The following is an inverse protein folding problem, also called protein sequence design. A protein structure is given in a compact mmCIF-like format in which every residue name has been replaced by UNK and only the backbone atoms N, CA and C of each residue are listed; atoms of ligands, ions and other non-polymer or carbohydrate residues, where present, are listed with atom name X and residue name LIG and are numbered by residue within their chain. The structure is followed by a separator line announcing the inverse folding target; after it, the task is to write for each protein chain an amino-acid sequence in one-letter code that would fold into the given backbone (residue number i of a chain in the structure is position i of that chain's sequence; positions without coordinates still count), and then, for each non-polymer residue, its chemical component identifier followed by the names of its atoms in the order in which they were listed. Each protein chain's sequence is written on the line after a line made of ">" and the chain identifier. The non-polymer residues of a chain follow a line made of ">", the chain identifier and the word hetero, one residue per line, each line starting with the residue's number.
data_IF_713746074267
#
_entry.id   IF_713746074267
#
_cell.length_a   1.000
_cell.length_b   1.000
_cell.length_c   1.000
_cell.angle_alpha   90.00
_cell.angle_beta   90.00
_cell.angle_gamma   90.00
#
_symmetry.space_group_name_H-M   'P 1'
#
loop_
_entity.id
_entity.type
_entity.pdbx_description
1 polymer ?
#
# COMPACT_ATOMS: atom_id res chain seq x y z
N UNK A 1 13.87 19.85 13.69
CA UNK A 1 12.90 18.36 13.97
C UNK A 1 13.72 17.77 14.27
N UNK A 2 14.08 16.70 15.38
CA UNK A 2 15.16 15.86 15.70
C UNK A 2 15.10 14.84 15.08
N UNK A 3 16.44 14.70 14.51
CA UNK A 3 16.90 13.45 13.80
C UNK A 3 16.75 11.80 14.98
N UNK A 4 16.43 10.93 14.26
CA UNK A 4 16.06 9.13 14.87
C UNK A 4 16.94 8.18 14.34
N UNK A 5 17.42 7.54 15.13
CA UNK A 5 17.66 6.01 14.42
C UNK A 5 16.72 4.94 14.62
N UNK A 6 16.70 4.19 13.63
CA UNK A 6 16.04 3.21 13.72
C UNK A 6 16.00 1.69 12.59
N UNK A 7 16.72 0.77 13.03
CA UNK A 7 16.93 -0.13 11.98
C UNK A 7 17.85 -0.20 11.79
N UNK A 8 18.85 0.69 11.96
CA UNK A 8 20.16 0.95 11.39
C UNK A 8 19.96 2.11 9.97
N UNK A 9 19.26 3.02 9.97
CA UNK A 9 18.85 3.74 8.99
C UNK A 9 18.75 5.16 10.22
N UNK A 10 19.14 6.29 9.58
CA UNK A 10 18.93 7.64 9.90
C UNK A 10 17.64 8.36 9.22
N UNK A 11 16.99 8.96 10.30
CA UNK A 11 15.95 9.80 9.59
C UNK A 11 15.64 10.95 9.77
N UNK A 12 15.50 12.00 9.15
CA UNK A 12 15.31 13.09 9.30
C UNK A 12 14.87 14.15 9.87
N UNK A 13 13.25 13.33 9.90
CA UNK A 13 12.09 13.47 9.95
C UNK A 13 10.64 12.74 10.27
N UNK A 14 9.52 12.83 10.42
CA UNK A 14 8.42 11.63 11.30
C UNK A 14 8.03 11.09 9.78
N UNK A 15 7.98 12.44 8.77
CA UNK A 15 7.26 11.72 7.54
C UNK A 15 8.21 11.07 6.96
N UNK A 16 9.02 11.25 6.82
CA UNK A 16 10.35 10.48 5.93
C UNK A 16 10.31 8.95 7.07
N UNK A 17 9.94 8.85 7.77
CA UNK A 17 9.59 7.50 8.70
C UNK A 17 8.68 6.78 8.28
N UNK A 18 7.59 7.85 8.17
CA UNK A 18 6.07 7.07 7.18
C UNK A 18 6.47 6.92 5.94
N UNK A 19 7.09 7.41 5.40
CA UNK A 19 6.88 7.27 3.51
C UNK A 19 7.93 6.38 3.62
N UNK A 20 9.15 5.51 4.61
CA UNK A 20 9.75 4.49 4.45
C UNK A 20 8.76 3.05 4.66
N UNK A 21 7.76 3.52 5.14
CA UNK A 21 6.77 2.41 5.32
C UNK A 21 5.53 1.81 4.76
N UNK A 22 5.19 3.09 4.14
CA UNK A 22 3.88 2.88 3.53
C UNK A 22 4.08 3.68 2.16
N UNK A 23 5.18 4.24 1.72
CA UNK A 23 5.58 5.14 0.60
C UNK A 23 5.78 3.94 -0.49
N UNK A 24 6.66 4.70 -1.49
CA UNK A 24 6.70 3.72 -2.64
C UNK A 24 5.74 3.18 -3.70
N UNK A 25 6.04 2.99 -4.96
CA UNK A 25 5.34 2.91 -6.07
C UNK A 25 3.90 1.88 -5.55
N UNK A 26 4.08 0.63 -4.90
CA UNK A 26 3.08 -0.30 -4.77
C UNK A 26 2.61 -0.81 -3.31
N UNK A 27 2.96 0.24 -2.38
CA UNK A 27 2.88 -0.56 -1.02
C UNK A 27 1.15 0.79 -1.27
N UNK A 28 0.98 1.97 -1.17
CA UNK A 28 -0.43 2.45 -1.21
C UNK A 28 -1.03 1.55 -2.30
N UNK A 29 -0.85 1.56 -3.12
CA UNK A 29 -1.84 0.85 -3.83
C UNK A 29 -2.49 -0.40 -3.28
N UNK A 30 -1.51 -1.10 -3.07
CA UNK A 30 -1.85 -2.78 -2.45
C UNK A 30 -3.06 -2.35 -1.19
N UNK A 31 -2.42 -1.90 -0.77
CA UNK A 31 -3.58 -1.24 1.00
C UNK A 31 -4.74 -0.68 0.70
N UNK A 32 -4.93 -0.08 -0.28
CA UNK A 32 -5.81 0.94 -1.04
C UNK A 32 -6.78 -0.17 -1.66
N UNK A 33 -6.23 -1.61 -1.87
CA UNK A 33 -7.46 -2.50 -2.79
C UNK A 33 -7.87 -3.39 -1.90
N UNK A 34 -7.00 -3.56 -0.81
CA UNK A 34 -7.58 -4.40 0.44
C UNK A 34 -8.54 -3.55 1.57
N UNK A 35 -8.54 -2.27 0.95
CA UNK A 35 -9.34 -1.74 2.09
C UNK A 35 -10.90 -2.53 2.01
N UNK A 36 -11.50 -2.31 0.39
CA UNK A 36 -12.33 -2.91 0.53
C UNK A 36 -13.27 -4.59 0.66
N UNK A 37 -12.08 -5.17 0.57
CA UNK A 37 -12.30 -6.68 0.65
C UNK A 37 -10.90 -7.48 0.46
N UNK A 38 -10.94 -8.96 1.14
CA UNK A 38 -9.85 -9.83 1.17
C UNK A 38 -9.94 -9.98 -0.59
N UNK A 39 -8.65 -10.16 -0.65
CA UNK A 39 -8.06 -10.46 -1.65
C UNK A 39 -7.17 -11.41 -2.24
N UNK A 40 -7.28 -12.36 -3.12
CA UNK A 40 -6.19 -13.68 -3.85
C UNK A 40 -5.01 -12.66 -4.35
N UNK A 41 -3.70 -13.30 -4.53
CA UNK A 41 -2.68 -12.71 -5.31
C UNK A 41 -2.60 -12.40 -6.47
N UNK A 42 -3.70 -13.15 -7.24
CA UNK A 42 -4.51 -13.21 -8.54
C UNK A 42 -4.99 -11.87 -8.78
N UNK A 43 -5.90 -11.64 -7.72
CA UNK A 43 -6.89 -10.57 -8.16
C UNK A 43 -5.71 -9.04 -8.25
N UNK A 44 -5.08 -9.15 -6.82
CA UNK A 44 -4.01 -7.69 -6.62
C UNK A 44 -3.51 -7.76 -7.89
N UNK A 45 -2.67 -8.56 -8.04
CA UNK A 45 -1.65 -8.29 -9.67
C UNK A 45 -3.01 -7.87 -10.65
N UNK A 46 -3.83 -8.48 -11.05
CA UNK A 46 -4.97 -8.14 -12.10
C UNK A 46 -5.46 -6.07 -11.87
N UNK A 47 -5.62 -6.27 -10.56
CA UNK A 47 -6.27 -5.03 -10.21
C UNK A 47 -5.09 -3.63 -10.38
N UNK A 48 -4.07 -3.75 -9.96
CA UNK A 48 -2.67 -3.22 -9.99
C UNK A 48 -2.06 -3.05 -11.44
N UNK A 49 -2.10 -3.95 -12.14
CA UNK A 49 -1.99 -4.34 -13.51
C UNK A 49 -0.20 -4.25 -13.93
N UNK A 50 0.10 -2.64 -13.48
CA UNK A 50 2.09 -2.32 -14.12
C UNK A 50 2.70 -3.16 -13.27
N UNK A 51 2.50 -3.95 -11.45
CA UNK A 51 3.55 -4.76 -11.38
C UNK A 51 3.65 -5.88 -11.81
N UNK A 52 5.16 -6.25 -11.65
CA UNK A 52 5.76 -7.24 -11.65
C UNK A 52 5.34 -8.36 -10.60
N UNK A 53 5.43 -9.80 -10.95
CA UNK A 53 5.67 -10.86 -9.88
C UNK A 53 6.44 -10.55 -8.98
N UNK A 54 7.70 -10.48 -9.33
CA UNK A 54 8.61 -10.01 -7.80
C UNK A 54 8.43 -8.79 -7.36
N UNK A 55 8.04 -7.82 -7.77
CA UNK A 55 7.94 -6.86 -7.08
C UNK A 55 6.39 -6.63 -6.15
N UNK A 56 5.16 -7.21 -6.39
CA UNK A 56 4.21 -7.62 -5.85
C UNK A 56 4.52 -8.18 -4.64
N UNK A 57 4.84 -9.78 -4.90
CA UNK A 57 5.43 -10.55 -4.19
C UNK A 57 6.37 -9.51 -2.61
N UNK A 58 6.87 -9.03 -3.10
CA UNK A 58 8.73 -8.09 -2.28
C UNK A 58 7.66 -7.43 -1.37
N UNK A 59 6.62 -6.41 -1.64
CA UNK A 59 5.49 -5.67 -1.09
C UNK A 59 4.73 -6.37 -0.33
N UNK A 60 4.34 -7.72 -0.99
CA UNK A 60 3.07 -8.10 0.12
C UNK A 60 4.43 -8.82 1.34
N UNK A 61 5.04 -9.06 0.97
CA UNK A 61 6.51 -9.49 2.74
C UNK A 61 6.36 -8.36 3.40
N UNK A 62 7.12 -7.25 2.90
CA UNK A 62 8.11 -6.21 3.85
C UNK A 62 5.97 -5.68 4.39
N UNK A 63 4.81 -5.28 3.69
CA UNK A 63 3.50 -5.28 4.00
C UNK A 63 3.12 -6.33 5.25
N UNK A 64 3.12 -7.26 5.05
CA UNK A 64 3.00 -8.39 6.23
C UNK A 64 4.14 -8.37 7.32
N UNK A 65 5.57 -8.24 6.96
CA UNK A 65 5.90 -8.16 8.11
C UNK A 65 6.22 -7.06 8.87
N UNK A 66 5.94 -5.60 8.14
CA UNK A 66 5.62 -4.45 9.37
C UNK A 66 3.60 -4.38 9.70
N UNK A 67 3.47 -5.70 9.68
CA UNK A 67 1.64 -5.63 10.21
C UNK A 67 1.49 -4.90 9.72
N UNK A 68 1.02 -4.36 8.01
CA UNK A 68 0.17 -3.74 7.55
C UNK A 68 -1.32 -4.59 6.63
N UNK A 69 -0.38 -5.73 6.52
CA UNK A 69 -1.73 -6.67 5.81
C UNK A 69 -1.38 -8.59 6.82
N UNK A 70 -2.13 -9.19 6.76
CA UNK A 70 -2.47 -10.55 7.00
C UNK A 70 -2.40 -11.29 6.27
N UNK A 71 -2.00 -12.20 5.83
CA UNK A 71 -1.84 -13.48 4.62
C UNK A 71 -2.44 -14.48 5.45
N UNK A 72 -3.59 -15.28 4.64
CA UNK A 72 -4.00 -16.72 4.72
C UNK A 72 -3.88 -17.79 4.18
N UNK A 73 -3.29 -18.79 4.31
CA UNK A 73 -3.03 -20.00 3.50
C UNK A 73 -4.08 -20.94 3.85
N UNK A 74 -5.07 -21.13 2.65
CA UNK A 74 -5.93 -22.33 2.81
C UNK A 74 -4.94 -23.81 2.19
N UNK A 75 -5.41 -24.82 2.75
CA UNK A 75 -4.56 -25.76 2.60
C UNK A 75 -5.85 -26.82 1.33
N UNK A 76 -6.20 -26.77 0.51
CA UNK A 76 -7.54 -26.78 -0.41
C UNK A 76 -6.32 -26.90 -2.12
N UNK A 77 -7.11 -27.97 -2.30
CA UNK A 77 -6.19 -28.36 -3.96
C UNK A 77 -7.12 -27.67 -5.23
N UNK A 78 -6.78 -26.36 -5.54
CA UNK A 78 -5.20 -25.49 -5.60
C UNK A 78 -5.39 -24.77 -4.77
N UNK A 79 -3.88 -24.49 -3.78
CA UNK A 79 -4.10 -23.99 -2.87
C UNK A 79 -4.15 -22.37 -2.67
N UNK A 80 -4.97 -21.57 -1.95
CA UNK A 80 -5.75 -20.55 -1.88
C UNK A 80 -4.62 -19.65 -1.06
N UNK A 81 -4.50 -18.66 -1.14
CA UNK A 81 -4.22 -17.29 -0.48
C UNK A 81 -4.65 -16.19 -0.59
N UNK A 82 -5.17 -15.44 0.58
CA UNK A 82 -5.48 -14.66 0.72
C UNK A 82 -5.18 -13.47 1.50
N UNK A 83 -5.35 -11.86 0.62
CA UNK A 83 -4.61 -10.74 1.99
C UNK A 83 -5.48 -10.00 2.04
N UNK A 84 -5.72 -9.66 3.35
CA UNK A 84 -6.55 -8.40 3.92
C UNK A 84 -5.59 -7.63 5.04
N UNK A 85 -6.62 -6.30 5.37
CA UNK A 85 -5.85 -5.27 6.12
C UNK A 85 -5.82 -5.99 7.47
N UNK A 86 -4.55 -5.80 8.07
CA UNK A 86 -5.12 -5.50 9.88
C UNK A 86 -5.57 -4.46 10.25
N UNK A 87 -5.42 -3.93 11.83
CA UNK A 87 -5.99 -3.18 12.36
C UNK A 87 -5.06 -1.85 12.14
N UNK A 88 -3.77 -2.36 12.21
CA UNK A 88 -2.60 -1.08 11.78
C UNK A 88 -2.80 -0.93 9.88
N UNK A 89 -2.83 -1.45 9.11
CA UNK A 89 -3.82 -1.99 7.90
C UNK A 89 -4.29 -0.32 7.78
N UNK A 90 -5.81 -0.57 8.32
CA UNK A 90 -6.78 -0.02 8.53
C UNK A 90 -6.60 1.45 8.77
N UNK A 91 -5.96 1.73 10.16
CA UNK A 91 -5.69 2.85 10.49
C UNK A 91 -4.72 3.89 9.26
N UNK A 92 -3.97 3.28 8.42
CA UNK A 92 -3.09 3.68 7.65
C UNK A 92 -4.17 4.68 6.44
N UNK A 93 -4.86 3.87 6.03
CA UNK A 93 -5.83 4.04 4.70
C UNK A 93 -6.82 5.70 4.74
N UNK A 94 -6.90 6.17 5.96
CA UNK A 94 -7.22 7.54 6.04
C UNK A 94 -6.25 8.71 5.66
N UNK A 95 -4.71 8.33 5.69
CA UNK A 95 -3.78 8.92 5.34
C UNK A 95 -3.47 8.86 4.32
N UNK A 96 -3.76 7.62 3.72
CA UNK A 96 -3.66 7.32 2.01
C UNK A 96 -4.95 7.96 1.05
N UNK A 97 -5.67 8.06 1.96
CA UNK A 97 -6.69 9.20 1.41
C UNK A 97 -6.43 10.51 1.00
N UNK A 98 -6.04 10.94 2.24
CA UNK A 98 -5.31 12.24 2.01
C UNK A 98 -4.22 12.70 1.10
N UNK A 99 -3.77 11.82 0.94
CA UNK A 99 -2.58 11.57 -0.25
C UNK A 99 -3.28 12.10 -1.16
N UNK A 100 -4.32 10.94 -1.33
CA UNK A 100 -4.99 11.09 -2.52
C UNK A 100 -5.46 12.05 -3.54
N UNK A 101 -6.42 12.70 -2.34
CA UNK A 101 -7.33 13.82 -2.69
C UNK A 101 -6.54 15.25 -3.04
N UNK A 102 -5.13 15.32 -1.98
CA UNK A 102 -4.37 15.92 -2.36
C UNK A 102 -3.86 15.84 -4.02
N UNK A 103 -3.49 14.49 -4.79
CA UNK A 103 -3.01 14.28 -5.99
C UNK A 103 -4.13 14.71 -6.82
N UNK A 104 -5.27 14.56 -6.79
CA UNK A 104 -6.36 15.15 -7.56
C UNK A 104 -6.34 16.42 -7.44
N UNK A 105 -6.23 17.04 -6.58
CA UNK A 105 -6.29 18.97 -6.41
C UNK A 105 -5.36 18.77 -7.37
N UNK A 106 -3.80 18.47 -7.26
CA UNK A 106 -2.59 18.86 -7.66
C UNK A 106 -2.80 18.42 -9.92
N UNK A 107 -3.63 17.49 -10.12
CA UNK A 107 -4.00 17.04 -11.22
C UNK A 107 -4.90 18.01 -11.96
N UNK A 108 -5.89 18.49 -10.99
CA UNK A 108 -6.72 19.96 -11.75
C UNK A 108 -5.71 20.56 -11.18
N UNK A 109 -4.74 21.61 -10.74
CA UNK A 109 -4.12 22.84 -11.09
C UNK A 109 -3.24 22.48 -11.99
N UNK A 110 -2.98 21.24 -12.56
CA UNK A 110 -1.79 21.19 -13.60
C UNK A 110 -2.75 20.77 -14.86
N UNK A 111 -4.11 20.92 -14.59
CA UNK A 111 -4.80 20.31 -16.09
C UNK A 111 -4.88 19.02 -16.70
N UNK A 112 -4.69 18.46 -15.51
CA UNK A 112 -3.97 16.71 -15.86
C UNK A 112 -5.45 16.41 -16.07
N UNK A 113 -5.84 15.39 -17.00
CA UNK A 113 -7.83 15.34 -17.09
C UNK A 113 -7.42 13.54 -16.05
N UNK A 114 -8.72 13.71 -15.36
CA UNK A 114 -8.69 12.02 -14.70
C UNK A 114 -10.38 11.54 -14.25
N UNK A 115 -10.32 10.54 -13.91
CA UNK A 115 -11.41 10.05 -13.80
C UNK A 115 -12.23 10.73 -12.89
N UNK A 116 -13.10 11.75 -12.69
CA UNK A 116 -13.82 12.50 -11.60
C UNK A 116 -13.76 13.93 -12.42
N UNK A 117 -13.19 14.57 -13.27
CA UNK A 117 -13.80 15.90 -13.67
C UNK A 117 -14.87 15.96 -14.57
N UNK A 118 -15.24 14.71 -14.93
CA UNK A 118 -17.02 14.69 -15.61
C UNK A 118 -18.02 15.39 -14.63
#
# INVERSE_FOLDING_TARGET
>A
MPEFLYDNRLYYNPVEFAMSRIGGAWKMPILWRLKTRIMRYGELKKDIGKVTHKMLTAQLRELEADGYISRKVYPVVPPKVEYSLTERGRDVIPVIDMIRQYGLKLMDEMGVEHPGTA
#
